data_IF_401494282490
#
_entry.id   IF_401494282490
#
_cell.length_a   1.000
_cell.length_b   1.000
_cell.length_c   1.000
_cell.angle_alpha   90.00
_cell.angle_beta   90.00
_cell.angle_gamma   90.00
#
_symmetry.space_group_name_H-M   'P 1'
#
loop_
_entity.id
_entity.type
_entity.pdbx_description
1 polymer ?
#
# COMPACT_ATOMS: atom_id res chain seq x y z
N UNK A 1 -8.78 18.78 5.51
CA UNK A 1 -7.43 18.25 6.17
C UNK A 1 -6.94 17.47 5.93
N UNK A 2 -5.09 17.55 5.31
CA UNK A 2 -4.79 15.99 5.01
C UNK A 2 -4.89 15.10 6.34
N UNK A 3 -4.93 13.71 6.30
CA UNK A 3 -4.40 12.42 7.07
C UNK A 3 -3.10 12.37 7.20
N UNK A 4 -2.44 12.62 8.59
CA UNK A 4 -1.41 11.92 8.99
C UNK A 4 -1.30 10.13 8.62
N UNK A 5 0.27 9.77 8.37
CA UNK A 5 0.03 8.40 8.58
C UNK A 5 -0.54 7.33 9.48
N UNK A 6 -0.43 8.29 10.58
CA UNK A 6 -1.16 7.70 11.98
C UNK A 6 -2.51 7.73 11.67
N UNK A 7 -3.49 8.74 11.12
CA UNK A 7 -4.98 8.09 11.26
C UNK A 7 -5.46 7.30 10.36
N UNK A 8 -4.43 7.22 9.03
CA UNK A 8 -4.15 6.20 7.84
C UNK A 8 -4.07 4.97 8.23
N UNK A 9 -3.20 4.64 8.99
CA UNK A 9 -2.77 3.20 9.54
C UNK A 9 -4.10 2.83 10.88
N UNK A 10 -4.35 3.85 11.24
CA UNK A 10 -5.77 4.17 12.57
C UNK A 10 -6.78 3.59 11.67
N UNK A 11 -7.20 3.73 10.31
CA UNK A 11 -8.67 3.83 9.90
C UNK A 11 -8.25 2.94 8.74
N UNK A 12 -7.15 1.91 8.45
CA UNK A 12 -6.87 1.11 7.96
C UNK A 12 -7.02 -0.53 8.68
N UNK A 13 -6.45 -0.42 10.20
CA UNK A 13 -6.72 -1.29 11.30
C UNK A 13 -8.34 -1.57 11.31
N UNK A 14 -8.85 -0.76 11.50
CA UNK A 14 -10.21 -0.37 11.70
C UNK A 14 -10.80 -1.24 10.61
N UNK A 15 -10.60 -1.23 9.27
CA UNK A 15 -10.90 -2.05 8.04
C UNK A 15 -10.85 -3.56 7.92
N UNK A 16 -9.72 -3.58 8.62
CA UNK A 16 -8.41 -4.88 8.69
C UNK A 16 -9.57 -5.85 10.12
N UNK A 17 -9.94 -5.14 10.87
CA UNK A 17 -10.68 -5.83 12.23
C UNK A 17 -12.36 -6.21 11.74
N UNK A 18 -12.90 -5.49 10.93
CA UNK A 18 -13.75 -5.60 10.72
C UNK A 18 -13.93 -6.91 9.56
N UNK A 19 -12.68 -7.07 8.75
CA UNK A 19 -12.72 -8.27 7.89
C UNK A 19 -12.30 -9.42 8.89
N UNK A 20 -11.18 -9.42 10.07
CA UNK A 20 -11.57 -10.50 10.79
C UNK A 20 -12.65 -10.98 11.37
N UNK A 21 -13.38 -10.13 12.02
CA UNK A 21 -14.34 -10.45 12.50
C UNK A 21 -15.34 -11.24 11.17
N UNK A 22 -15.31 -10.66 10.23
CA UNK A 22 -16.83 -11.33 9.35
C UNK A 22 -15.59 -12.43 8.43
N UNK A 23 -14.77 -12.41 8.08
CA UNK A 23 -14.03 -14.14 7.37
C UNK A 23 -13.44 -15.06 8.43
N UNK A 24 -13.30 -14.90 9.78
CA UNK A 24 -12.24 -15.31 10.88
C UNK A 24 -10.83 -15.92 10.53
N UNK A 25 -10.48 -15.21 9.23
CA UNK A 25 -9.18 -15.01 8.96
C UNK A 25 -8.21 -14.97 9.97
N UNK A 26 -7.37 -15.59 10.62
CA UNK A 26 -6.02 -15.31 11.14
C UNK A 26 -5.18 -14.49 10.41
N UNK A 27 -4.65 -13.20 11.06
CA UNK A 27 -4.06 -12.09 10.74
C UNK A 27 -2.46 -12.95 11.84
N UNK A 28 -2.11 -13.48 11.29
CA UNK A 28 -0.21 -13.64 12.02
C UNK A 28 0.48 -13.19 10.84
N UNK A 29 1.88 -13.27 11.66
CA UNK A 29 2.74 -12.77 10.33
C UNK A 29 2.98 -12.72 9.54
N UNK A 30 2.92 -14.29 8.92
CA UNK A 30 2.81 -14.16 7.43
C UNK A 30 1.38 -13.91 6.77
N UNK A 31 0.43 -13.45 7.15
CA UNK A 31 -0.45 -13.53 6.81
C UNK A 31 -0.35 -11.72 5.93
N UNK A 32 0.25 -11.05 6.84
CA UNK A 32 0.46 -9.19 6.63
C UNK A 32 1.24 -9.51 5.14
N UNK A 33 2.40 -10.45 5.60
CA UNK A 33 3.72 -10.54 4.38
C UNK A 33 2.71 -11.09 2.74
N UNK A 34 1.99 -12.27 3.36
CA UNK A 34 1.59 -12.59 1.84
C UNK A 34 0.29 -11.79 1.45
N UNK A 35 -0.24 -11.14 2.22
CA UNK A 35 -1.06 -9.94 1.53
C UNK A 35 -0.41 -8.76 1.04
N UNK A 36 0.67 -8.20 1.23
CA UNK A 36 1.23 -7.52 0.86
C UNK A 36 1.92 -7.79 -1.29
N UNK A 37 2.23 -9.60 -1.32
CA UNK A 37 2.49 -9.99 -2.12
C UNK A 37 1.13 -9.97 -3.05
N UNK A 38 0.21 -10.77 -2.58
CA UNK A 38 -0.97 -10.25 -3.28
C UNK A 38 -1.77 -9.12 -4.06
N UNK A 39 -1.77 -7.91 -2.74
CA UNK A 39 -1.51 -6.84 -3.38
C UNK A 39 -1.12 -6.16 -4.38
N UNK A 40 0.70 -6.51 -4.20
CA UNK A 40 1.27 -5.92 -5.17
C UNK A 40 1.24 -6.51 -6.63
N UNK A 41 0.93 -8.07 -6.68
CA UNK A 41 0.56 -8.84 -8.07
C UNK A 41 -0.79 -7.95 -8.47
N UNK A 42 -1.80 -7.89 -7.69
CA UNK A 42 -2.96 -7.18 -8.23
C UNK A 42 -2.55 -5.71 -8.89
N UNK A 43 -1.95 -5.03 -7.90
CA UNK A 43 -1.30 -3.61 -9.40
C UNK A 43 -0.62 -3.97 -9.80
N UNK A 44 -0.08 -5.11 -10.16
CA UNK A 44 1.27 -4.94 -11.05
C UNK A 44 0.24 -5.21 -12.30
N UNK A 45 -0.68 -6.49 -12.17
CA UNK A 45 -1.71 -7.12 -13.43
C UNK A 45 -2.22 -5.34 -13.88
N UNK A 46 -3.21 -4.72 -13.30
CA UNK A 46 -3.82 -3.76 -13.64
C UNK A 46 -2.70 -2.40 -14.56
N UNK A 47 -1.42 -2.34 -14.32
CA UNK A 47 -0.58 -1.74 -14.85
C UNK A 47 0.17 -2.25 -15.98
N UNK A 48 0.05 -3.44 -15.74
CA UNK A 48 0.51 -4.48 -17.32
C UNK A 48 -1.02 -4.08 -18.16
N UNK A 49 -2.48 -4.01 -17.90
CA UNK A 49 -3.58 -4.32 -18.52
C UNK A 49 -3.35 -2.78 -19.13
N UNK A 50 -3.17 -1.68 -18.24
CA UNK A 50 -2.81 0.07 -19.29
C UNK A 50 -1.76 -0.31 -19.89
N UNK A 51 -0.62 -0.74 -19.89
CA UNK A 51 0.54 -0.56 -20.66
C UNK A 51 0.41 -1.21 -22.19
N UNK A 52 -0.55 -2.45 -22.03
CA UNK A 52 -0.93 -3.28 -23.49
C UNK A 52 -0.25 -4.95 -22.79
N UNK A 53 0.07 -5.12 -21.93
CA UNK A 53 1.22 -6.17 -21.48
C UNK A 53 0.50 -6.99 -20.96
N UNK A 54 -0.86 -6.81 -20.35
CA UNK A 54 -2.18 -7.66 -19.25
C UNK A 54 -3.61 -7.67 -20.78
N UNK A 55 -4.18 -8.80 -20.58
CA UNK A 55 -5.59 -8.80 -20.98
C UNK A 55 -6.04 -7.66 -20.03
N UNK A 56 -7.12 -6.86 -21.32
CA UNK A 56 -7.89 -6.23 -20.96
C UNK A 56 -9.40 -6.80 -20.88
N UNK A 57 -10.24 -8.01 -20.55
CA UNK A 57 -11.24 -8.54 -20.71
C UNK A 57 -12.54 -7.38 -20.97
N UNK A 58 -12.49 -6.93 -21.78
CA UNK A 58 -13.34 -5.75 -21.95
C UNK A 58 -13.43 -4.43 -21.21
N UNK A 59 -12.38 -4.28 -20.26
CA UNK A 59 -12.86 -3.04 -19.38
C UNK A 59 -12.26 -1.98 -20.24
N UNK A 60 -13.01 -0.83 -20.06
CA UNK A 60 -12.51 0.41 -20.78
C UNK A 60 -11.31 0.95 -19.34
N UNK A 61 -10.30 1.62 -20.39
CA UNK A 61 -9.22 2.46 -19.77
C UNK A 61 -9.62 3.20 -18.00
N UNK A 62 -10.56 3.57 -18.47
CA UNK A 62 -11.22 4.25 -17.42
C UNK A 62 -11.13 3.63 -15.86
N UNK A 63 -11.60 1.99 -16.11
CA UNK A 63 -12.24 0.99 -15.23
C UNK A 63 -10.79 0.37 -14.67
N UNK A 64 -9.83 0.46 -15.65
CA UNK A 64 -8.39 -0.17 -15.41
C UNK A 64 -7.95 0.80 -14.42
N UNK A 65 -7.80 2.29 -14.86
CA UNK A 65 -6.74 3.00 -13.77
C UNK A 65 -7.39 3.43 -12.33
N UNK A 66 -9.08 3.04 -12.15
CA UNK A 66 -9.77 3.15 -11.07
C UNK A 66 -9.53 1.67 -10.08
N UNK A 67 -9.24 0.68 -10.75
CA UNK A 67 -8.57 -0.47 -9.83
C UNK A 67 -7.41 -0.61 -9.56
N UNK A 68 -6.68 -0.11 -10.60
CA UNK A 68 -5.40 -0.16 -9.96
C UNK A 68 -4.84 1.00 -9.15
N UNK A 69 -5.64 2.16 -8.65
CA UNK A 69 -5.41 3.33 -8.11
C UNK A 69 -5.84 2.61 -6.90
N UNK A 70 -7.20 1.87 -6.95
CA UNK A 70 -7.68 1.15 -5.98
C UNK A 70 -6.23 -0.26 -4.81
N UNK A 71 -6.25 -0.70 -5.93
CA UNK A 71 -4.77 -2.03 -5.74
C UNK A 71 -3.41 -0.89 -5.01
N UNK A 72 -3.58 0.05 -5.55
CA UNK A 72 -2.46 1.26 -4.71
C UNK A 72 -2.61 1.18 -3.16
N UNK A 73 -3.94 1.89 -3.24
CA UNK A 73 -4.53 1.67 -1.98
C UNK A 73 -4.32 0.98 -1.29
N UNK A 74 -4.73 -0.46 -1.54
CA UNK A 74 -4.47 -1.84 -0.81
C UNK A 74 -3.33 -1.94 -0.50
N UNK A 75 -2.30 -1.78 -1.47
CA UNK A 75 -1.03 -2.57 -1.13
C UNK A 75 -0.18 -1.05 0.23
N UNK A 76 -0.91 -0.19 0.11
CA UNK A 76 -0.35 0.93 1.00
C UNK A 76 -0.83 0.28 2.26
N UNK A 77 -1.94 0.17 2.68
CA UNK A 77 -3.50 -0.28 3.91
C UNK A 77 -2.57 -1.04 4.30
N UNK A 78 -2.00 -2.40 3.39
CA UNK A 78 -1.39 -3.87 3.74
C UNK A 78 0.36 -3.35 4.57
N UNK A 79 1.01 -2.20 3.85
CA UNK A 79 2.19 -1.77 4.41
C UNK A 79 2.30 -1.34 5.71
N UNK A 80 0.91 -0.48 5.93
CA UNK A 80 0.93 -0.14 7.21
C UNK A 80 0.44 -0.77 7.89
N UNK A 81 -0.59 -1.46 7.97
CA UNK A 81 -0.95 -2.65 8.87
C UNK A 81 0.21 -3.70 9.25
N UNK A 82 1.33 -3.85 7.71
CA UNK A 82 2.60 -4.83 8.42
C UNK A 82 3.80 -3.94 9.16
N UNK A 83 3.72 -2.86 9.49
CA UNK A 83 4.42 -1.91 10.05
C UNK A 83 3.97 -1.89 10.83
N UNK A 84 2.53 -1.21 11.82
CA UNK A 84 2.49 -1.64 12.94
C UNK A 84 2.52 -2.78 13.55
N UNK A 85 1.96 -3.85 12.62
CA UNK A 85 2.10 -5.50 13.77
C UNK A 85 3.91 -5.68 13.99
N UNK A 86 4.61 -5.18 13.28
CA UNK A 86 6.25 -5.63 13.28
C UNK A 86 6.94 -4.09 14.21
N UNK A 87 5.78 -3.32 14.59
CA UNK A 87 6.35 -1.96 15.67
C UNK A 87 7.36 -1.38 14.60
N UNK A 88 7.29 -1.27 13.38
CA UNK A 88 8.19 -0.76 12.65
C UNK A 88 7.28 1.00 12.32
N UNK A 89 8.31 1.73 12.87
CA UNK A 89 7.98 3.36 12.95
C UNK A 89 8.76 3.31 11.12
N UNK A 90 7.53 3.91 10.66
CA UNK A 90 7.76 4.18 9.32
C UNK A 90 8.42 5.25 8.81
N UNK A 91 7.98 6.03 10.04
CA UNK A 91 8.19 7.58 9.34
C UNK A 91 10.07 7.84 10.05
N UNK A 92 10.16 7.24 11.12
CA UNK A 92 11.45 7.43 11.90
C UNK A 92 12.64 6.05 10.50
N UNK A 93 12.35 5.24 10.13
CA UNK A 93 12.72 4.64 9.26
C UNK A 93 12.98 5.13 7.70
N UNK A 94 11.95 6.21 7.37
CA UNK A 94 12.08 7.13 6.41
C UNK A 94 13.24 8.18 6.12
N UNK A 95 13.48 8.57 7.63
CA UNK A 95 14.15 9.93 7.86
C UNK A 95 15.78 9.01 7.93
N UNK A 96 15.50 7.76 8.57
CA UNK A 96 16.99 7.53 8.78
C UNK A 96 17.26 7.02 7.22
N UNK A 97 16.49 6.67 6.57
CA UNK A 97 17.06 5.70 5.05
C UNK A 97 17.07 7.06 4.01
N UNK A 98 15.73 7.11 3.27
CA UNK A 98 15.41 7.49 2.18
C UNK A 98 15.93 9.31 2.31
N UNK A 99 15.38 10.41 3.61
CA UNK A 99 15.55 11.22 3.77
C UNK A 99 17.05 11.99 3.97
N UNK A 100 17.63 10.66 4.82
CA UNK A 100 19.42 10.83 4.40
C UNK A 100 20.07 11.16 3.27
N UNK A 101 19.43 11.07 2.40
CA UNK A 101 19.83 11.06 0.93
C UNK A 101 19.21 12.78 0.48
N UNK A 102 18.30 13.44 0.94
CA UNK A 102 18.38 14.72 0.67
C UNK A 102 19.47 15.57 1.29
N UNK A 103 20.36 15.01 0.14
CA UNK A 103 21.22 16.35 0.12
C UNK A 103 20.74 17.95 0.36
N UNK A 104 20.78 18.82 1.49
CA UNK A 104 20.62 19.95 1.14
C UNK A 104 20.34 20.76 0.18
N UNK A 105 19.95 21.28 -0.81
CA UNK A 105 20.35 22.09 -2.00
C UNK A 105 21.17 23.16 -2.04
N UNK A 106 22.62 22.44 -2.41
CA UNK A 106 23.56 23.38 -2.03
C UNK A 106 23.64 24.14 -3.03
N UNK A 107 22.82 25.30 -3.23
CA UNK A 107 23.23 26.45 -3.47
C UNK A 107 24.30 26.81 -4.88
N UNK A 108 23.94 26.03 -5.89
CA UNK A 108 25.04 26.70 -6.72
C UNK A 108 23.78 27.87 -7.66
N UNK A 109 24.66 29.24 -6.99
CA UNK A 109 24.46 30.80 -8.18
C UNK A 109 22.95 30.80 -9.00
#
# INVERSE_FOLDING_TARGET
MSRTLADLTALAARVSDMYERETGVRRDDDWYALKMQEELGELIAEHLRLSGRGRRKNFTDAEIIEARDDEAADLLAFLLLYARHNGIDLEAALDRKWFSYLRADKENG
#
